data_IF_233099919823
#
_entry.id   IF_233099919823
#
_cell.length_a   1.000
_cell.length_b   1.000
_cell.length_c   1.000
_cell.angle_alpha   90.00
_cell.angle_beta   90.00
_cell.angle_gamma   90.00
#
_symmetry.space_group_name_H-M   'P 1'
#
loop_
_entity.id
_entity.type
_entity.pdbx_description
1 polymer ?
#
# COMPACT_ATOMS: atom_id res chain seq x y z
N UNK A 1 22.56 -22.76 -18.57
CA UNK A 1 22.25 -21.04 -19.47
C UNK A 1 20.15 -20.46 -18.68
N UNK A 2 19.57 -22.26 -18.27
CA UNK A 2 18.28 -21.85 -18.12
C UNK A 2 18.03 -21.13 -16.39
N UNK A 3 19.11 -21.18 -15.71
CA UNK A 3 18.76 -20.79 -14.39
C UNK A 3 18.90 -19.38 -14.21
N UNK A 4 19.95 -18.51 -15.37
CA UNK A 4 19.91 -16.90 -15.23
C UNK A 4 18.87 -16.15 -16.02
N UNK A 5 18.31 -16.82 -16.76
CA UNK A 5 16.72 -16.01 -17.24
C UNK A 5 15.48 -15.67 -16.25
N UNK A 6 15.28 -16.83 -15.30
CA UNK A 6 14.74 -16.92 -14.17
C UNK A 6 14.80 -15.66 -13.28
N UNK A 7 16.14 -15.04 -13.15
CA UNK A 7 16.03 -13.95 -12.13
C UNK A 7 15.17 -12.26 -12.79
N UNK A 8 15.10 -12.27 -14.00
CA UNK A 8 14.32 -11.10 -13.77
C UNK A 8 13.04 -11.06 -14.64
N UNK A 9 12.64 -12.05 -13.95
CA UNK A 9 10.94 -11.89 -14.66
C UNK A 9 10.13 -12.96 -13.10
N UNK A 10 9.45 -12.47 -12.53
CA UNK A 10 8.70 -12.80 -11.16
C UNK A 10 7.35 -13.53 -12.38
N UNK A 11 6.83 -14.80 -12.05
CA UNK A 11 5.37 -15.45 -12.23
C UNK A 11 4.99 -14.50 -12.99
N UNK A 12 4.01 -13.71 -11.56
CA UNK A 12 3.32 -12.94 -11.46
C UNK A 12 3.53 -12.00 -10.32
N UNK A 13 3.67 -10.47 -10.84
CA UNK A 13 3.61 -9.49 -9.95
C UNK A 13 2.16 -9.30 -9.75
N UNK A 14 2.36 -8.71 -7.95
CA UNK A 14 0.63 -8.19 -7.66
C UNK A 14 0.83 -7.18 -7.43
N UNK A 15 0.37 -6.12 -7.77
CA UNK A 15 0.40 -4.51 -7.31
C UNK A 15 -0.46 -4.34 -6.94
N UNK A 16 -0.54 -3.50 -5.61
CA UNK A 16 -1.76 -2.67 -4.76
C UNK A 16 -1.57 -1.36 -5.56
N UNK A 17 -2.72 -1.46 -5.83
CA UNK A 17 -3.40 -0.02 -6.44
C UNK A 17 -4.01 1.13 -5.43
N UNK A 18 -3.69 1.22 -3.76
CA UNK A 18 -4.24 1.58 -3.44
C UNK A 18 -3.19 2.49 -2.87
N UNK A 19 -3.71 4.25 -2.85
CA UNK A 19 -3.05 5.07 -2.95
C UNK A 19 -1.88 5.97 -4.02
N UNK A 20 -1.96 5.14 -5.01
CA UNK A 20 -1.03 5.22 -6.32
C UNK A 20 -1.60 6.10 -7.25
N UNK A 21 -1.02 7.54 -7.81
CA UNK A 21 -1.47 8.51 -8.68
C UNK A 21 -1.64 7.39 -10.05
N UNK A 22 -2.48 7.93 -10.96
CA UNK A 22 -3.21 6.98 -12.28
C UNK A 22 -2.06 6.70 -13.09
N UNK A 23 -1.79 8.13 -13.47
CA UNK A 23 -0.75 8.25 -14.63
C UNK A 23 0.56 7.56 -14.45
N UNK A 24 1.19 7.64 -13.05
CA UNK A 24 2.65 7.15 -12.88
C UNK A 24 2.50 5.61 -12.57
N UNK A 25 1.42 5.38 -12.06
CA UNK A 25 1.68 3.72 -12.09
C UNK A 25 1.26 3.61 -13.35
N UNK A 26 0.44 3.76 -14.09
CA UNK A 26 -0.03 3.35 -15.53
C UNK A 26 0.92 3.26 -16.16
N UNK A 27 2.12 4.32 -16.21
CA UNK A 27 3.28 4.53 -17.04
C UNK A 27 4.78 3.52 -16.81
N UNK A 28 4.92 3.01 -15.33
CA UNK A 28 5.73 2.62 -15.20
C UNK A 28 4.87 0.52 -15.57
N UNK A 29 3.74 0.27 -15.17
CA UNK A 29 2.83 -0.52 -15.67
C UNK A 29 3.52 -1.02 -17.43
N UNK A 30 2.75 -0.11 -18.23
CA UNK A 30 3.02 -0.20 -19.16
C UNK A 30 4.39 -0.54 -20.19
N UNK A 31 5.44 0.22 -19.11
CA UNK A 31 6.63 -0.49 -19.33
C UNK A 31 7.24 -1.99 -19.06
N UNK A 32 6.81 -2.49 -18.07
CA UNK A 32 6.80 -3.86 -17.63
C UNK A 32 6.29 -4.96 -18.44
N UNK A 33 4.91 -4.32 -18.81
CA UNK A 33 4.11 -5.23 -19.40
C UNK A 33 4.78 -5.27 -21.19
N UNK A 34 5.79 -4.65 -21.38
CA UNK A 34 6.08 -4.38 -22.90
C UNK A 34 7.57 -5.36 -22.49
N UNK A 35 8.07 -4.95 -20.89
CA UNK A 35 9.34 -6.05 -20.93
C UNK A 35 8.94 -7.52 -21.12
N UNK A 36 7.61 -7.60 -21.01
CA UNK A 36 7.10 -9.26 -20.60
C UNK A 36 6.71 -9.45 -19.26
N UNK A 37 6.81 -8.96 -18.63
CA UNK A 37 6.49 -9.21 -16.81
C UNK A 37 4.97 -9.33 -17.17
N UNK A 38 4.31 -10.35 -16.14
CA UNK A 38 3.15 -10.58 -16.35
C UNK A 38 2.34 -9.49 -14.60
N UNK A 39 1.81 -9.13 -15.14
CA UNK A 39 1.10 -7.82 -13.95
C UNK A 39 -0.53 -8.22 -13.48
N UNK A 40 -0.66 -8.29 -11.95
CA UNK A 40 -2.02 -7.95 -11.51
C UNK A 40 -1.78 -6.82 -10.85
N UNK A 41 -3.16 -5.67 -10.96
CA UNK A 41 -3.35 -4.54 -10.33
C UNK A 41 -4.68 -5.00 -9.51
N UNK A 42 -4.42 -4.95 -7.78
CA UNK A 42 -5.60 -5.00 -7.49
C UNK A 42 -5.97 -3.69 -7.02
N UNK A 43 -7.42 -3.82 -6.12
CA UNK A 43 -7.93 -1.99 -5.66
C UNK A 43 -7.64 -1.17 -6.11
N UNK A 44 -8.29 -1.07 -7.99
CA UNK A 44 -8.15 0.09 -8.46
C UNK A 44 -9.02 0.91 -8.20
N UNK A 45 -10.01 0.92 -7.57
CA UNK A 45 -10.74 1.75 -6.33
C UNK A 45 -10.20 2.64 -5.65
N UNK A 46 -9.31 2.40 -4.82
CA UNK A 46 -8.15 3.19 -4.13
C UNK A 46 -7.02 4.04 -4.95
N UNK A 47 -7.06 3.95 -6.27
CA UNK A 47 -6.50 4.76 -7.25
C UNK A 47 -6.76 6.21 -7.07
N UNK A 48 -5.50 6.95 -6.98
CA UNK A 48 -5.48 8.79 -6.83
C UNK A 48 -5.55 9.07 -8.30
N UNK A 49 -6.20 10.48 -8.36
CA UNK A 49 -5.77 11.34 -9.15
C UNK A 49 -5.55 12.72 -8.96
N UNK A 50 -4.57 13.30 -9.19
CA UNK A 50 -4.55 14.82 -8.66
C UNK A 50 -5.19 15.57 -8.64
N UNK A 51 -5.48 16.73 -8.21
CA UNK A 51 -6.81 17.41 -8.27
C UNK A 51 -7.84 17.16 -7.55
N UNK A 52 -9.00 18.48 -7.41
CA UNK A 52 -9.96 17.90 -6.67
C UNK A 52 -11.21 17.33 -7.54
N UNK A 53 -12.29 16.46 -6.71
CA UNK A 53 -13.03 15.38 -7.33
C UNK A 53 -13.90 16.23 -8.34
N UNK A 54 -14.21 17.56 -7.89
CA UNK A 54 -15.06 17.78 -9.31
C UNK A 54 -14.26 18.67 -10.27
N UNK A 55 -13.08 18.82 -10.55
CA UNK A 55 -12.19 19.05 -11.78
C UNK A 55 -12.10 18.10 -12.56
N UNK A 56 -11.83 16.52 -11.81
CA UNK A 56 -11.80 15.32 -12.24
C UNK A 56 -13.18 14.97 -12.65
N UNK A 57 -14.11 14.66 -12.65
CA UNK A 57 -15.39 14.79 -12.90
C UNK A 57 -15.70 15.65 -13.89
N UNK A 58 -15.17 16.59 -14.12
CA UNK A 58 -15.79 17.15 -14.94
C UNK A 58 -14.57 17.38 -16.70
N UNK A 59 -13.54 16.61 -16.37
CA UNK A 59 -12.54 16.31 -17.54
C UNK A 59 -13.42 15.07 -18.00
N UNK A 60 -13.40 14.14 -17.30
CA UNK A 60 -14.39 12.78 -17.30
C UNK A 60 -15.53 12.94 -18.22
N UNK A 61 -16.59 13.77 -17.63
CA UNK A 61 -17.80 13.98 -18.23
C UNK A 61 -17.84 14.83 -20.19
N UNK A 62 -16.57 15.40 -19.88
CA UNK A 62 -16.34 16.04 -21.56
C UNK A 62 -16.06 14.78 -21.83
N UNK A 63 -15.11 13.77 -21.41
CA UNK A 63 -14.60 12.58 -22.35
C UNK A 63 -16.09 11.96 -22.34
N UNK A 64 -17.09 11.55 -21.42
CA UNK A 64 -18.40 10.76 -21.95
C UNK A 64 -19.20 11.38 -23.04
N UNK A 65 -19.23 12.67 -23.15
CA UNK A 65 -20.16 13.59 -24.27
C UNK A 65 -19.10 13.08 -25.70
N UNK A 66 -17.98 13.18 -25.80
CA UNK A 66 -17.61 12.46 -27.24
C UNK A 66 -18.17 10.97 -27.61
N UNK A 67 -18.56 10.48 -28.68
CA UNK A 67 -19.66 9.86 -29.02
C UNK A 67 -19.82 10.26 -30.81
N UNK A 68 -19.87 8.70 -31.36
CA UNK A 68 -19.90 9.19 -32.75
C UNK A 68 -21.41 9.23 -33.05
N UNK A 69 -21.65 10.49 -33.93
CA UNK A 69 -22.93 10.80 -33.82
C UNK A 69 -23.96 9.89 -34.69
N UNK A 70 -23.06 9.52 -36.17
CA UNK A 70 -23.90 8.31 -36.88
C UNK A 70 -25.19 7.50 -35.71
N UNK A 71 -23.97 6.58 -35.77
CA UNK A 71 -24.16 5.08 -35.03
C UNK A 71 -23.26 5.12 -33.30
N UNK A 72 -23.96 5.53 -32.41
CA UNK A 72 -22.89 5.24 -31.63
C UNK A 72 -22.42 4.00 -30.49
N UNK A 73 -22.69 3.05 -31.28
CA UNK A 73 -22.36 1.92 -31.11
C UNK A 73 -21.13 1.18 -31.67
N UNK A 74 -20.53 2.06 -32.63
CA UNK A 74 -19.38 2.00 -33.09
C UNK A 74 -18.31 3.40 -32.68
N UNK A 75 -18.74 4.17 -31.76
CA UNK A 75 -18.23 5.08 -31.39
C UNK A 75 -16.87 4.96 -30.23
N UNK A 76 -16.61 5.48 -29.74
CA UNK A 76 -15.62 5.27 -28.59
C UNK A 76 -16.09 4.61 -26.89
N UNK A 77 -16.00 3.85 -27.11
CA UNK A 77 -16.67 2.52 -25.55
C UNK A 77 -15.79 3.39 -24.63
N UNK A 78 -16.90 4.10 -23.20
CA UNK A 78 -16.37 4.54 -22.31
C UNK A 78 -16.92 3.62 -20.89
N UNK A 79 -15.90 3.49 -20.43
CA UNK A 79 -15.99 2.63 -19.00
C UNK A 79 -15.79 3.04 -17.93
N UNK A 80 -16.63 2.61 -17.31
CA UNK A 80 -17.02 2.99 -15.90
C UNK A 80 -16.39 2.80 -14.69
N UNK A 81 -16.51 0.92 -14.35
CA UNK A 81 -15.61 0.97 -13.32
C UNK A 81 -13.91 1.26 -12.90
N UNK A 82 -13.60 1.46 -12.25
CA UNK A 82 -12.00 1.76 -11.81
C UNK A 82 -11.00 1.09 -12.41
N UNK A 83 -11.60 -0.34 -12.51
CA UNK A 83 -10.26 -1.34 -13.00
C UNK A 83 -10.04 -0.92 -14.61
N UNK A 84 -11.51 -0.62 -15.49
CA UNK A 84 -11.37 -0.60 -16.45
C UNK A 84 -10.92 0.85 -17.05
N UNK A 85 -10.93 1.82 -16.35
CA UNK A 85 -10.55 3.36 -16.62
C UNK A 85 -8.94 2.74 -16.43
N UNK A 86 -8.29 2.42 -15.51
CA UNK A 86 -7.12 2.13 -15.70
C UNK A 86 -6.53 0.80 -16.62
N UNK A 87 -7.07 0.27 -17.27
CA UNK A 87 -6.91 -0.61 -18.69
C UNK A 87 -7.02 0.29 -19.47
N UNK A 88 -7.81 1.29 -19.33
CA UNK A 88 -7.98 2.25 -21.01
C UNK A 88 -6.67 2.87 -20.71
N UNK A 89 -6.13 3.13 -19.70
CA UNK A 89 -4.77 4.47 -19.54
C UNK A 89 -3.85 3.26 -19.62
N UNK A 90 -3.88 2.84 -19.54
CA UNK A 90 -2.40 1.99 -19.72
C UNK A 90 -2.59 1.13 -21.38
N UNK A 91 -3.65 0.71 -22.10
CA UNK A 91 -4.03 0.66 -22.94
C UNK A 91 -3.88 1.76 -24.02
N UNK A 92 -3.70 2.97 -24.12
CA UNK A 92 -3.56 4.37 -24.54
C UNK A 92 -1.76 4.47 -24.53
N UNK A 93 -0.87 3.57 -23.55
CA UNK A 93 0.18 4.06 -23.02
C UNK A 93 1.04 3.05 -24.12
N UNK A 94 -0.22 2.12 -24.84
CA UNK A 94 0.37 0.66 -25.76
C UNK A 94 0.42 0.92 -26.71
N UNK A 95 0.87 0.02 -27.54
CA UNK A 95 0.66 0.70 -28.85
C UNK A 95 0.16 -0.79 -29.30
N UNK A 96 -1.19 -0.98 -28.98
CA UNK A 96 -1.99 -2.30 -29.04
C UNK A 96 -3.08 -2.63 -30.10
N UNK A 97 -2.58 -1.75 -31.33
CA UNK A 97 -3.32 -2.23 -32.75
C UNK A 97 -2.11 -2.99 -33.23
N UNK A 98 -0.86 -2.87 -32.74
CA UNK A 98 0.04 -4.21 -33.21
C UNK A 98 0.11 -5.43 -32.30
N UNK A 99 0.57 -6.55 -32.87
CA UNK A 99 0.30 -7.73 -32.32
C UNK A 99 1.20 -7.42 -31.25
N UNK A 100 2.50 -7.50 -31.14
CA UNK A 100 3.56 -6.85 -29.86
C UNK A 100 2.47 -6.18 -28.65
N UNK A 101 1.99 -5.42 -28.98
CA UNK A 101 1.00 -4.37 -27.94
C UNK A 101 -0.03 -5.08 -27.48
N UNK A 102 -1.24 -5.69 -28.29
CA UNK A 102 -2.19 -6.40 -27.47
C UNK A 102 -1.28 -8.36 -27.26
N UNK A 103 -0.49 -8.65 -27.68
CA UNK A 103 0.33 -9.76 -26.33
C UNK A 103 0.42 -8.94 -24.86
N UNK A 104 1.14 -7.62 -24.90
CA UNK A 104 1.37 -6.84 -23.66
C UNK A 104 0.23 -6.68 -22.82
N UNK A 105 -0.69 -6.31 -23.42
CA UNK A 105 -2.31 -5.69 -22.77
C UNK A 105 -2.57 -7.33 -22.20
N UNK A 106 -2.63 -8.74 -22.93
CA UNK A 106 -3.04 -9.97 -22.43
C UNK A 106 -2.36 -10.43 -21.27
N UNK A 107 -0.78 -9.50 -20.74
CA UNK A 107 -0.35 -10.04 -19.50
C UNK A 107 -0.92 -9.35 -18.43
N UNK A 108 -1.81 -8.23 -18.47
CA UNK A 108 -2.33 -7.00 -17.67
C UNK A 108 -3.54 -8.29 -17.13
N UNK A 109 -3.59 -7.94 -15.72
CA UNK A 109 -5.14 -8.31 -15.07
C UNK A 109 -5.57 -7.10 -13.95
N UNK A 110 -6.41 -6.80 -13.83
CA UNK A 110 -7.35 -5.52 -13.16
C UNK A 110 -8.08 -6.28 -12.53
N UNK A 111 -8.37 -5.57 -11.08
CA UNK A 111 -9.64 -5.69 -10.40
C UNK A 111 -9.89 -4.79 -9.37
N UNK A 112 -11.15 -4.43 -9.14
CA UNK A 112 -11.31 -3.74 -8.27
C UNK A 112 -11.63 -5.06 -6.91
N UNK A 113 -11.53 -3.84 -5.74
CA UNK A 113 -11.40 -4.81 -4.36
C UNK A 113 -10.14 -6.00 -4.72
N UNK A 114 -9.44 -6.68 -3.92
CA UNK A 114 -8.71 -7.66 -3.76
C UNK A 114 -9.76 -8.96 -3.74
N UNK A 115 -9.39 -9.99 -4.99
CA UNK A 115 -10.28 -11.50 -5.30
C UNK A 115 -9.58 -12.24 -4.29
N UNK A 116 -10.14 -13.41 -3.73
CA UNK A 116 -9.38 -14.73 -2.72
C UNK A 116 -8.41 -15.05 -3.39
N UNK A 117 -7.71 -15.35 -4.40
CA UNK A 117 -6.68 -15.39 -4.99
C UNK A 117 -5.46 -14.97 -4.71
N UNK A 118 -5.79 -13.60 -4.42
CA UNK A 118 -4.74 -12.91 -4.82
C UNK A 118 -4.70 -12.00 -3.24
N UNK A 119 -5.07 -12.28 -2.01
CA UNK A 119 -5.73 -11.99 -0.97
C UNK A 119 -4.61 -12.48 0.08
N UNK A 120 -3.87 -13.62 0.03
CA UNK A 120 -2.44 -13.95 0.85
C UNK A 120 -1.52 -14.14 -0.23
N UNK A 121 -1.30 -13.36 -1.23
CA UNK A 121 -0.11 -13.23 -1.88
C UNK A 121 0.37 -11.85 -1.31
N UNK A 122 1.98 -11.90 -1.21
CA UNK A 122 2.28 -10.19 -1.10
C UNK A 122 2.04 -9.38 -2.24
N UNK A 123 1.99 -8.22 -1.57
CA UNK A 123 1.15 -6.95 -2.56
C UNK A 123 2.28 -6.16 -2.56
N UNK A 124 2.80 -5.55 -4.06
CA UNK A 124 4.25 -4.94 -3.85
C UNK A 124 3.51 -3.28 -4.15
N UNK A 125 4.25 -2.58 -3.25
CA UNK A 125 3.60 -1.06 -4.17
C UNK A 125 4.66 -0.49 -5.19
N UNK A 126 4.50 0.79 -5.53
CA UNK A 126 5.55 1.77 -6.83
C UNK A 126 5.87 2.60 -5.82
N UNK A 127 6.75 3.01 -5.14
CA UNK A 127 7.33 3.94 -4.87
C UNK A 127 7.15 5.49 -5.66
N UNK A 128 7.71 5.32 -6.35
CA UNK A 128 7.77 6.26 -8.18
C UNK A 128 6.32 6.81 -8.19
N UNK A 129 5.31 5.86 -7.89
CA UNK A 129 3.97 5.90 -7.86
C UNK A 129 3.27 6.67 -6.74
N UNK A 130 3.37 6.63 -5.81
CA UNK A 130 2.99 6.60 -4.53
C UNK A 130 2.48 8.24 -4.03
N UNK A 131 1.20 8.53 -3.63
CA UNK A 131 0.52 9.72 -4.02
C UNK A 131 1.43 10.66 -2.55
N UNK A 132 1.75 10.11 -1.82
CA UNK A 132 2.58 10.72 -0.98
C UNK A 132 3.76 10.81 -1.01
N UNK A 133 4.72 10.21 -2.04
CA UNK A 133 5.56 10.83 -2.06
C UNK A 133 5.88 11.81 -3.19
N UNK A 134 4.72 11.95 -3.95
CA UNK A 134 4.81 12.36 -5.35
C UNK A 134 3.91 13.58 -5.50
N UNK A 135 2.68 13.84 -4.36
CA UNK A 135 2.25 14.64 -4.43
C UNK A 135 2.53 15.94 -3.16
N UNK A 136 2.51 17.04 -3.21
CA UNK A 136 3.32 18.14 -1.87
C UNK A 136 1.85 18.09 -1.47
N UNK A 137 2.08 18.24 0.06
CA UNK A 137 1.11 18.41 0.87
C UNK A 137 0.26 19.35 0.85
N UNK A 138 -1.30 19.15 1.46
CA UNK A 138 -2.34 19.70 1.13
C UNK A 138 -2.74 19.66 -0.52
N UNK A 139 -2.65 19.41 -1.37
CA UNK A 139 -2.90 19.61 -2.68
C UNK A 139 -4.34 18.70 -2.34
N UNK A 140 -5.42 18.94 -3.05
CA UNK A 140 -6.56 18.57 -3.48
C UNK A 140 -6.45 16.56 -4.47
N UNK A 141 -6.96 16.13 -4.38
CA UNK A 141 -6.58 15.21 -4.95
C UNK A 141 -8.20 13.61 -4.67
N UNK A 142 -8.32 12.82 -5.92
CA UNK A 142 -10.09 12.09 -6.09
C UNK A 142 -9.15 10.77 -6.00
N UNK A 143 -10.15 10.04 -5.07
CA UNK A 143 -9.98 8.81 -5.27
C UNK A 143 -10.58 8.39 -6.77
N UNK A 144 -10.21 7.06 -7.34
CA UNK A 144 -11.08 6.71 -8.46
C UNK A 144 -12.12 6.25 -8.37
N UNK A 145 -12.49 5.66 -7.20
CA UNK A 145 -13.80 4.95 -6.82
C UNK A 145 -15.04 5.95 -6.90
N UNK A 146 -15.08 7.33 -6.43
CA UNK A 146 -15.74 7.82 -6.16
C UNK A 146 -15.93 8.74 -7.25
N UNK A 147 -15.21 8.88 -8.29
CA UNK A 147 -14.80 9.69 -9.71
C UNK A 147 -15.84 8.79 -10.38
N UNK A 148 -15.84 7.29 -10.31
CA UNK A 148 -16.34 6.55 -11.04
C UNK A 148 -17.65 5.87 -10.80
N UNK A 149 -17.70 6.02 -9.28
CA UNK A 149 -19.53 6.12 -8.62
C UNK A 149 -20.10 6.93 -9.04
N UNK A 150 -19.34 8.19 -9.57
CA UNK A 150 -20.47 9.51 -10.16
C UNK A 150 -20.69 9.61 -11.65
N UNK A 151 -19.39 8.47 -12.52
CA UNK A 151 -19.72 8.58 -13.51
C UNK A 151 -20.94 7.27 -14.23
N UNK A 152 -21.28 6.61 -12.84
CA UNK A 152 -22.47 5.57 -13.25
C UNK A 152 -21.61 4.54 -13.22
N UNK A 153 -20.62 3.71 -12.15
CA UNK A 153 -19.92 2.43 -11.73
C UNK A 153 -21.05 2.35 -10.51
N UNK A 154 -22.16 1.06 -10.40
CA UNK A 154 -22.93 0.72 -9.43
C UNK A 154 -22.35 -0.22 -8.20
N UNK A 155 -20.90 -0.85 -8.48
CA UNK A 155 -20.65 -1.69 -7.27
C UNK A 155 -19.84 -0.96 -6.83
N UNK A 156 -19.77 0.36 -6.02
CA UNK A 156 -18.82 0.62 -5.35
C UNK A 156 -18.97 0.46 -3.81
N UNK A 157 -20.47 0.33 -3.37
CA UNK A 157 -20.96 -0.06 -1.75
C UNK A 157 -20.95 -1.38 -1.80
N UNK A 158 -20.94 -2.22 -2.86
CA UNK A 158 -20.53 -3.67 -2.56
C UNK A 158 -19.33 -4.61 -2.24
N UNK A 159 -18.24 -3.40 -3.46
CA UNK A 159 -16.53 -3.55 -3.47
C UNK A 159 -16.55 -3.03 -1.56
N UNK A 160 -16.97 -2.05 -1.32
CA UNK A 160 -16.68 -1.44 0.38
C UNK A 160 -16.93 -2.17 1.20
N UNK A 161 -18.48 -3.07 1.32
CA UNK A 161 -18.75 -4.15 1.90
C UNK A 161 -17.67 -5.22 1.81
N UNK A 162 -17.11 -6.02 0.60
CA UNK A 162 -16.71 -7.16 0.71
C UNK A 162 -15.17 -6.98 0.97
N UNK A 163 -14.38 -5.52 0.54
CA UNK A 163 -13.22 -5.38 1.27
C UNK A 163 -13.00 -5.47 2.86
N UNK A 164 -14.41 -4.59 3.39
CA UNK A 164 -14.33 -4.83 4.81
C UNK A 164 -14.63 -6.32 5.50
N UNK A 165 -15.16 -6.98 5.22
CA UNK A 165 -15.06 -8.20 5.35
C UNK A 165 -13.79 -8.94 5.02
N UNK A 166 -13.45 -9.10 3.92
CA UNK A 166 -11.74 -9.25 4.30
C UNK A 166 -10.82 -8.28 4.73
N UNK A 167 -10.94 -7.76 5.10
CA UNK A 167 -9.95 -6.98 5.93
C UNK A 167 -10.33 -7.36 7.66
N UNK A 168 -11.53 -7.85 7.92
CA UNK A 168 -11.30 -8.39 9.46
C UNK A 168 -11.20 -10.19 9.18
N UNK A 169 -11.39 -11.43 8.21
CA UNK A 169 -10.46 -11.89 7.85
C UNK A 169 -8.80 -11.91 8.03
N UNK A 170 -8.12 -10.84 7.10
CA UNK A 170 -6.88 -10.86 7.20
C UNK A 170 -6.65 -10.15 8.50
N UNK A 171 -7.08 -9.47 9.39
CA UNK A 171 -6.73 -8.73 10.76
C UNK A 171 -6.65 -10.33 11.67
N UNK A 172 -7.88 -11.38 11.82
CA UNK A 172 -7.63 -12.60 12.35
C UNK A 172 -6.18 -13.46 11.48
N UNK A 173 -5.99 -13.95 10.19
CA UNK A 173 -4.98 -14.08 9.85
C UNK A 173 -3.69 -13.71 9.77
N UNK A 174 -3.92 -12.34 10.44
CA UNK A 174 -2.35 -11.22 10.93
C UNK A 174 -1.69 -12.10 12.44
N UNK A 175 -2.57 -11.85 13.12
CA UNK A 175 -2.58 -12.29 14.68
C UNK A 175 -2.36 -13.72 14.64
N UNK A 176 -3.17 -14.58 13.69
CA UNK A 176 -2.46 -16.25 13.91
C UNK A 176 -1.01 -15.75 13.52
N UNK A 177 -0.77 -15.45 12.30
CA UNK A 177 0.73 -15.35 12.08
C UNK A 177 1.71 -14.85 12.73
N UNK A 178 1.43 -13.44 13.87
CA UNK A 178 2.35 -12.87 14.39
C UNK A 178 2.62 -13.55 16.10
N UNK A 179 1.26 -14.52 16.14
CA UNK A 179 1.60 -15.64 17.11
C UNK A 179 2.62 -17.00 16.73
N UNK A 180 2.73 -17.40 15.65
CA UNK A 180 3.67 -17.91 15.29
C UNK A 180 5.09 -17.80 14.93
N UNK A 181 4.97 -16.42 14.83
CA UNK A 181 6.33 -15.76 14.12
C UNK A 181 6.77 -15.65 15.55
N UNK A 182 6.18 -15.52 16.71
CA UNK A 182 6.60 -15.09 18.08
C UNK A 182 7.84 -16.40 18.70
N UNK A 183 6.44 -17.73 18.32
CA UNK A 183 7.53 -18.98 18.66
C UNK A 183 8.04 -19.34 17.63
N UNK A 184 8.50 -18.94 16.19
CA UNK A 184 9.41 -19.54 15.82
C UNK A 184 10.31 -18.37 15.88
N UNK A 185 10.73 -17.41 16.24
CA UNK A 185 11.70 -16.98 17.34
C UNK A 185 12.20 -16.90 18.56
N UNK A 186 11.24 -17.56 19.20
CA UNK A 186 11.43 -18.22 20.59
C UNK A 186 12.29 -19.53 20.54
N UNK A 187 12.27 -20.21 19.55
CA UNK A 187 12.56 -21.85 19.26
C UNK A 187 13.99 -21.31 18.76
N UNK A 188 14.16 -20.34 17.48
CA UNK A 188 15.35 -20.08 17.44
C UNK A 188 16.36 -19.53 18.27
N UNK A 189 16.00 -18.38 19.45
CA UNK A 189 16.72 -18.73 20.27
C UNK A 189 17.01 -19.04 21.03
N UNK A 190 16.11 -20.25 21.03
CA UNK A 190 16.64 -21.78 22.38
C UNK A 190 17.78 -22.48 22.07
N UNK A 191 17.76 -22.88 20.07
CA UNK A 191 18.64 -23.24 19.53
C UNK A 191 20.14 -22.10 19.31
N UNK A 192 19.90 -21.08 19.36
CA UNK A 192 21.45 -20.15 18.89
C UNK A 192 22.78 -20.98 19.20
N UNK A 193 23.01 -21.62 20.31
CA UNK A 193 23.86 -22.28 20.72
C UNK A 193 24.42 -23.72 20.08
N UNK A 194 23.84 -24.14 19.18
CA UNK A 194 23.63 -25.41 17.95
C UNK A 194 24.42 -24.69 16.99
N UNK A 195 23.99 -23.55 16.57
CA UNK A 195 23.98 -23.29 15.31
C UNK A 195 24.77 -21.75 15.08
N UNK A 196 25.82 -22.02 16.21
CA UNK A 196 26.90 -20.74 16.39
C UNK A 196 27.69 -20.55 15.36
N UNK A 197 28.49 -21.89 15.08
CA UNK A 197 29.73 -21.85 14.18
C UNK A 197 29.13 -21.72 12.40
N UNK A 198 27.94 -21.66 12.34
CA UNK A 198 26.89 -21.60 10.69
C UNK A 198 26.46 -20.10 10.92
N UNK A 199 25.88 -19.48 12.57
CA UNK A 199 25.56 -18.14 12.27
C UNK A 199 27.20 -17.11 11.71
N UNK A 200 28.49 -17.57 12.15
CA UNK A 200 29.45 -17.48 12.35
C UNK A 200 30.13 -16.87 10.91
N UNK A 201 30.17 -18.31 9.85
CA UNK A 201 30.21 -18.73 8.68
C UNK A 201 29.40 -17.78 7.94
N UNK A 202 27.95 -17.69 8.22
CA UNK A 202 26.89 -16.49 7.87
C UNK A 202 27.38 -15.40 7.52
N UNK A 203 27.70 -15.04 8.71
CA UNK A 203 28.28 -13.31 9.43
C UNK A 203 29.59 -12.81 7.98
N UNK A 204 30.49 -13.54 8.04
CA UNK A 204 31.26 -13.53 7.34
C UNK A 204 30.83 -13.30 5.44
N UNK A 205 30.11 -14.19 5.62
CA UNK A 205 29.33 -13.79 4.16
C UNK A 205 28.73 -12.99 3.57
N UNK A 206 28.22 -12.04 4.83
CA UNK A 206 27.76 -10.85 4.80
C UNK A 206 25.83 -11.30 5.15
N UNK A 207 25.59 -12.42 5.17
CA UNK A 207 24.31 -12.96 5.83
C UNK A 207 23.64 -12.65 6.62
N UNK A 208 24.97 -12.40 8.32
CA UNK A 208 24.68 -11.69 9.57
C UNK A 208 23.53 -10.86 9.76
N UNK A 209 23.19 -10.41 10.61
CA UNK A 209 22.28 -9.34 11.29
C UNK A 209 22.66 -8.07 10.45
N UNK A 210 21.78 -7.31 9.47
CA UNK A 210 21.98 -6.28 8.54
C UNK A 210 21.90 -5.16 9.85
N UNK A 211 22.81 -4.58 10.14
CA UNK A 211 22.77 -3.18 10.99
C UNK A 211 22.49 -1.85 9.99
N UNK A 212 21.28 -1.63 9.72
CA UNK A 212 20.63 -0.49 8.89
C UNK A 212 21.96 0.45 8.87
N UNK A 213 22.91 1.02 7.78
CA UNK A 213 23.48 2.00 7.88
C UNK A 213 22.88 3.68 7.97
N UNK A 214 21.85 3.41 8.33
CA UNK A 214 20.97 4.72 8.96
C UNK A 214 20.89 4.91 9.87
N UNK A 215 21.21 5.70 10.65
CA UNK A 215 20.91 6.02 12.12
C UNK A 215 19.43 7.08 12.03
N UNK A 216 18.39 6.21 11.71
CA UNK A 216 16.98 7.16 11.88
C UNK A 216 16.69 7.59 13.32
N UNK A 217 16.45 9.20 12.89
CA UNK A 217 16.20 9.66 13.84
C UNK A 217 15.03 9.34 15.45
N UNK A 218 14.72 8.10 14.63
CA UNK A 218 13.81 7.44 15.80
C UNK A 218 14.85 6.96 16.81
N UNK A 219 16.12 6.36 16.76
CA UNK A 219 17.13 6.53 17.90
C UNK A 219 17.30 7.08 18.50
N UNK A 220 17.46 8.44 17.95
CA UNK A 220 17.56 9.64 19.00
C UNK A 220 16.04 10.05 19.85
N UNK A 221 14.68 9.57 19.25
CA UNK A 221 13.68 10.04 20.07
C UNK A 221 13.25 9.07 21.08
N UNK A 222 13.84 7.76 20.68
CA UNK A 222 13.93 6.52 22.01
C UNK A 222 15.08 6.98 23.58
N UNK A 223 16.16 7.46 22.61
CA UNK A 223 17.07 7.75 23.57
C UNK A 223 16.45 9.42 24.53
N UNK A 224 15.99 10.22 23.14
CA UNK A 224 15.24 11.53 24.39
C UNK A 224 14.26 11.44 25.04
N UNK A 225 13.51 9.93 24.85
CA UNK A 225 12.15 9.92 26.02
C UNK A 225 12.20 8.98 26.81
N UNK A 226 13.90 7.99 27.41
CA UNK A 226 14.29 7.59 28.23
C UNK A 226 15.14 8.24 29.09
N UNK A 227 15.51 9.42 28.81
CA UNK A 227 16.23 10.54 29.59
C UNK A 227 15.00 11.65 29.87
N UNK A 228 13.65 11.55 29.43
CA UNK A 228 13.01 12.30 29.92
C UNK A 228 11.90 11.57 31.04
N UNK A 229 12.30 10.70 31.17
CA UNK A 229 11.23 9.74 32.18
C UNK A 229 12.11 9.31 33.24
N UNK A 230 13.59 9.59 33.39
CA UNK A 230 14.77 9.59 34.42
C UNK A 230 14.64 10.81 35.61
N UNK A 231 14.26 11.56 35.57
CA UNK A 231 14.45 12.89 36.02
C UNK A 231 13.30 13.03 36.93
N UNK A 232 12.74 13.03 37.70
CA UNK A 232 11.77 13.28 38.47
C UNK A 232 11.25 12.56 39.90
N UNK A 233 12.50 12.09 40.31
CA UNK A 233 12.30 11.21 42.07
C UNK A 233 13.38 12.05 42.73
N UNK A 234 13.13 12.76 43.37
CA UNK A 234 13.83 13.63 44.25
C UNK A 234 12.89 14.63 44.68
N UNK A 235 11.92 14.88 45.67
CA UNK A 235 11.62 15.93 46.49
C UNK A 235 11.61 15.13 48.00
N UNK A 236 12.73 15.54 48.63
CA UNK A 236 12.99 15.41 49.91
C UNK A 236 12.10 15.44 50.98
N UNK A 237 11.98 14.49 52.37
CA UNK A 237 11.32 14.66 53.27
C UNK A 237 11.87 15.59 54.10
N UNK A 238 10.81 16.61 54.67
CA UNK A 238 11.59 17.38 55.73
C UNK A 238 10.23 17.44 56.90
N UNK A 239 9.89 16.35 57.66
CA UNK A 239 9.00 16.89 58.63
C UNK A 239 9.59 17.73 59.81
N UNK A 240 8.58 18.51 60.25
CA UNK A 240 8.92 18.94 61.50
C UNK A 240 7.50 19.30 62.60
N UNK A 241 7.32 19.00 63.32
CA UNK A 241 6.02 19.27 64.17
C UNK A 241 5.48 20.53 64.50
N UNK A 242 4.34 20.78 64.69
CA UNK A 242 3.60 21.71 65.78
C UNK A 242 2.05 21.41 65.88
N UNK A 243 0.92 20.99 66.66
CA UNK A 243 0.67 21.68 67.94
C UNK A 243 -0.46 23.00 67.09
N UNK A 244 -1.56 22.87 67.17
CA UNK A 244 -2.66 22.76 68.33
C UNK A 244 -4.16 23.17 67.84
N UNK A 245 -5.22 23.20 68.53
CA UNK A 245 -6.53 23.81 68.97
C UNK A 245 -7.24 24.30 67.87
N UNK A 246 -8.64 23.36 67.79
CA UNK A 246 -9.76 24.14 68.33
C UNK A 246 -10.19 24.82 67.78
N UNK A 247 -11.46 24.85 67.40
CA UNK A 247 -12.63 26.13 67.42
C UNK A 247 -13.22 25.99 65.77
N UNK A 248 -14.36 25.00 65.99
CA UNK A 248 -15.78 25.47 65.90
C UNK A 248 -16.27 26.37 64.41
N UNK A 249 -17.56 26.01 64.71
CA UNK A 249 -19.23 26.49 63.90
C UNK A 249 -19.40 26.25 62.43
N UNK A 250 -20.28 25.24 62.27
CA UNK A 250 -21.43 25.48 61.23
C UNK A 250 -21.81 26.47 60.42
N UNK A 251 -21.96 26.51 59.35
CA UNK A 251 -23.59 26.21 58.89
C UNK A 251 -23.29 25.81 57.22
#
# INVERSE_FOLDING_TARGET
>A
VEACLSAMFEKVVVIDGKGHLLGRLASTLAKELQAGQKVVVIRCEEINISGSLFRNKLKYYAFLKKRMNTNPKKGPFHYRAPSRILWRVIRGMLAHKKAKGKAALGRLKVFEGCPEVYNKTKKVCMPRALKNLRLKPGRKFCRLGDLSSLAGWKHNDLIEKLEAKRMVRNSAYYEKKKALLKIMEEAKAATKDEVKDIDAELAELGYGAIIPNYKGKSEKAEAEKKDAEGDGDDAEDDGDDAADDDDDDDE
#
